data_IF_768713747114
#
_entry.id   IF_768713747114
#
_cell.length_a   1.000
_cell.length_b   1.000
_cell.length_c   1.000
_cell.angle_alpha   90.00
_cell.angle_beta   90.00
_cell.angle_gamma   90.00
#
_symmetry.space_group_name_H-M   'P 1'
#
loop_
_entity.id
_entity.type
_entity.pdbx_description
1 polymer ?
#
# COMPACT_ATOMS: atom_id res chain seq x y z
N UNK A 1 12.84 15.12 14.12
CA UNK A 1 11.69 14.97 13.43
C UNK A 1 11.33 13.71 13.93
N UNK A 2 10.32 12.99 14.00
CA UNK A 2 10.54 11.84 14.23
C UNK A 2 8.77 11.68 13.99
N UNK A 3 8.90 11.12 12.55
CA UNK A 3 8.16 10.74 11.51
C UNK A 3 7.87 9.39 12.52
N UNK A 4 6.28 9.06 13.00
CA UNK A 4 6.22 8.09 14.04
C UNK A 4 5.49 6.87 13.39
N UNK A 5 5.77 5.91 13.33
CA UNK A 5 5.34 4.98 12.27
C UNK A 5 3.62 4.49 12.22
N UNK A 6 3.03 5.31 12.73
CA UNK A 6 1.52 5.44 12.89
C UNK A 6 1.20 6.33 11.77
N UNK A 7 2.41 7.59 11.81
CA UNK A 7 2.35 8.37 10.51
C UNK A 7 2.64 8.11 9.32
N UNK A 8 3.54 6.99 9.20
CA UNK A 8 3.74 6.64 8.02
C UNK A 8 2.37 5.43 7.30
N UNK A 9 1.83 4.59 8.36
CA UNK A 9 0.82 3.90 7.94
C UNK A 9 0.09 5.13 7.56
N UNK A 10 -0.43 5.89 8.24
CA UNK A 10 -1.49 6.75 8.02
C UNK A 10 -1.57 7.68 6.47
N UNK A 11 0.07 7.75 5.80
CA UNK A 11 0.09 8.27 5.18
C UNK A 11 0.19 7.23 4.25
N UNK A 12 0.40 5.98 3.92
CA UNK A 12 0.27 4.87 2.89
C UNK A 12 -1.20 4.75 3.05
N UNK A 13 -2.07 4.53 3.73
CA UNK A 13 -3.41 4.15 3.70
C UNK A 13 -4.42 5.42 2.91
N UNK A 14 -3.76 6.84 3.35
CA UNK A 14 -4.47 7.72 2.48
C UNK A 14 -4.06 7.45 0.94
N UNK A 15 -2.60 7.24 0.81
CA UNK A 15 -2.26 7.35 -0.79
C UNK A 15 -2.70 6.09 -1.41
N UNK A 16 -3.29 4.66 -0.66
CA UNK A 16 -3.74 3.60 -1.06
C UNK A 16 -5.06 4.28 -1.11
N UNK A 17 -5.89 4.95 -0.81
CA UNK A 17 -6.98 5.44 -0.64
C UNK A 17 -7.48 6.46 -1.62
N UNK A 18 -6.54 7.37 -2.26
CA UNK A 18 -6.39 8.00 -3.36
C UNK A 18 -6.22 7.16 -4.90
N UNK A 19 -5.65 6.22 -4.37
CA UNK A 19 -4.98 5.24 -5.75
C UNK A 19 -6.14 4.73 -6.46
N UNK A 20 -7.35 3.78 -5.25
CA UNK A 20 -8.33 3.12 -4.93
C UNK A 20 -9.64 4.22 -5.83
N UNK A 21 -9.59 5.47 -5.42
CA UNK A 21 -10.41 6.79 -5.89
C UNK A 21 -10.08 7.34 -7.37
N UNK A 22 -8.58 7.26 -7.81
CA UNK A 22 -8.40 7.28 -9.06
C UNK A 22 -8.87 6.31 -10.16
N UNK A 23 -8.95 5.23 -9.97
CA UNK A 23 -9.73 4.13 -10.26
C UNK A 23 -10.80 4.26 -10.26
N UNK A 24 -11.73 4.95 -9.89
CA UNK A 24 -13.31 4.38 -9.24
C UNK A 24 -14.09 4.52 -10.85
N UNK A 25 -14.75 3.46 -11.20
CA UNK A 25 -15.72 3.19 -12.11
C UNK A 25 -16.69 4.64 -12.96
N UNK A 26 -16.15 4.55 -14.17
CA UNK A 26 -16.87 5.92 -14.34
C UNK A 26 -15.95 7.65 -13.88
N UNK A 27 -15.12 7.70 -13.81
CA UNK A 27 -14.26 8.77 -13.80
C UNK A 27 -13.26 8.41 -15.15
N UNK A 28 -13.08 9.58 -15.59
CA UNK A 28 -11.80 9.52 -16.25
C UNK A 28 -10.46 9.20 -15.81
N UNK A 29 -9.60 8.45 -16.38
CA UNK A 29 -8.25 7.68 -15.68
C UNK A 29 -7.01 8.30 -16.36
N UNK A 30 -6.56 9.44 -15.22
CA UNK A 30 -5.40 10.11 -15.49
C UNK A 30 -4.09 8.76 -15.67
N UNK A 31 -4.01 8.35 -16.19
CA UNK A 31 -2.33 7.85 -16.32
C UNK A 31 -0.99 8.27 -15.12
N UNK A 32 -0.64 9.64 -15.39
CA UNK A 32 -0.01 10.06 -15.31
C UNK A 32 0.23 10.30 -13.43
N UNK A 33 -1.34 10.65 -12.88
CA UNK A 33 -1.69 11.04 -11.17
C UNK A 33 -1.70 9.20 -10.83
N UNK A 34 -2.01 7.80 -11.75
CA UNK A 34 -2.04 6.84 -11.42
C UNK A 34 -0.48 6.22 -10.64
N UNK A 35 0.40 6.46 -12.20
CA UNK A 35 1.83 5.94 -11.64
C UNK A 35 1.90 6.98 -11.05
N UNK A 36 2.04 8.26 -10.73
CA UNK A 36 2.62 8.70 -9.77
C UNK A 36 2.64 8.83 -7.80
N UNK A 37 0.87 8.53 -7.79
CA UNK A 37 0.16 7.11 -6.77
C UNK A 37 0.77 6.17 -6.21
N UNK A 38 0.90 5.37 -7.38
CA UNK A 38 1.48 3.46 -7.80
C UNK A 38 3.67 3.78 -7.05
N UNK A 39 4.04 5.15 -7.37
CA UNK A 39 5.01 5.32 -6.92
C UNK A 39 5.58 5.92 -5.69
N UNK A 40 4.47 6.47 -5.36
CA UNK A 40 3.75 7.02 -3.67
C UNK A 40 4.41 5.95 -3.26
N UNK A 41 3.06 5.10 -3.47
CA UNK A 41 2.29 3.96 -2.36
C UNK A 41 3.74 2.93 -2.14
N UNK A 42 4.70 2.87 -3.26
CA UNK A 42 5.92 1.92 -2.90
C UNK A 42 6.58 2.56 -1.68
N UNK A 43 7.28 4.09 -1.99
CA UNK A 43 8.28 4.59 -1.29
C UNK A 43 7.51 4.78 0.29
N UNK A 44 6.18 5.07 0.21
CA UNK A 44 5.02 4.73 1.56
C UNK A 44 5.41 3.44 2.60
N UNK A 45 5.21 2.83 1.60
CA UNK A 45 5.74 1.20 2.15
C UNK A 45 7.10 0.94 2.59
N UNK A 46 8.16 1.80 1.73
CA UNK A 46 9.62 1.19 2.36
C UNK A 46 9.57 1.73 3.55
N UNK A 47 9.28 3.12 3.58
CA UNK A 47 9.53 3.97 4.70
C UNK A 47 8.40 3.27 6.11
N UNK A 48 7.39 2.40 6.05
CA UNK A 48 7.19 1.76 6.98
C UNK A 48 7.85 1.07 7.23
N UNK A 49 8.75 0.11 6.41
CA UNK A 49 9.88 -0.68 6.46
C UNK A 49 10.42 -0.45 7.80
N UNK A 50 11.35 0.62 7.07
CA UNK A 50 12.20 1.03 7.97
C UNK A 50 11.87 1.81 9.00
N UNK A 51 11.13 2.32 9.29
CA UNK A 51 10.28 2.69 10.54
C UNK A 51 10.01 2.02 11.69
N UNK A 52 9.43 0.95 10.88
CA UNK A 52 9.04 -0.46 11.72
C UNK A 52 10.65 -1.16 12.32
N UNK A 53 11.59 -1.04 11.77
CA UNK A 53 12.91 -1.55 11.96
C UNK A 53 13.70 -0.10 12.94
N UNK A 54 12.83 0.58 13.13
CA UNK A 54 13.51 1.72 14.41
C UNK A 54 12.72 1.74 15.20
N UNK A 55 11.48 1.19 15.61
CA UNK A 55 10.61 1.70 16.08
C UNK A 55 10.77 0.80 17.43
N UNK A 56 10.79 1.43 18.93
CA UNK A 56 11.05 0.71 20.21
C UNK A 56 9.90 -0.18 20.47
N UNK A 57 9.11 -0.27 20.25
CA UNK A 57 8.34 -0.64 20.87
C UNK A 57 8.11 -2.83 20.04
N UNK A 58 8.40 -2.52 18.82
CA UNK A 58 8.42 -3.65 18.04
C UNK A 58 9.87 -4.09 18.31
N UNK A 59 11.14 -3.27 18.32
CA UNK A 59 12.17 -4.02 18.74
C UNK A 59 12.20 -4.73 20.51
N UNK A 60 11.63 -4.52 21.40
CA UNK A 60 11.03 -4.57 22.40
C UNK A 60 11.02 -6.32 22.46
N UNK A 61 10.10 -6.84 21.35
CA UNK A 61 9.36 -8.04 21.14
C UNK A 61 9.51 -8.25 19.72
N UNK A 62 10.65 -9.41 19.39
CA UNK A 62 10.99 -9.84 18.57
C UNK A 62 10.22 -11.04 17.45
N UNK A 63 9.10 -11.46 18.66
CA UNK A 63 7.35 -11.83 18.02
C UNK A 63 7.07 -11.31 17.23
N UNK A 64 6.87 -10.05 18.14
CA UNK A 64 5.62 -9.05 17.42
C UNK A 64 6.60 -8.36 16.17
N UNK A 65 7.62 -7.67 16.02
CA UNK A 65 8.00 -7.69 15.19
C UNK A 65 8.15 -8.71 13.85
N UNK A 66 8.59 -9.90 13.91
CA UNK A 66 8.33 -10.66 12.67
C UNK A 66 6.96 -10.87 12.00
N UNK A 67 5.90 -10.75 12.88
CA UNK A 67 4.47 -10.59 12.48
C UNK A 67 4.28 -9.11 11.66
N UNK A 68 4.69 -8.42 11.98
CA UNK A 68 4.88 -7.08 11.24
C UNK A 68 5.79 -7.23 10.06
N UNK A 69 6.41 -7.57 10.27
CA UNK A 69 6.90 -7.93 8.71
C UNK A 69 6.75 -9.07 8.13
N UNK A 70 6.71 -9.76 8.22
CA UNK A 70 5.66 -10.72 7.05
C UNK A 70 4.11 -10.04 7.11
N UNK A 71 3.26 -9.43 7.90
CA UNK A 71 2.44 -9.24 6.62
C UNK A 71 2.54 -7.96 6.03
N UNK A 72 3.51 -6.87 6.47
CA UNK A 72 3.87 -6.15 5.68
C UNK A 72 4.73 -6.40 4.63
N UNK A 73 5.09 -7.23 4.28
CA UNK A 73 5.87 -8.12 3.44
C UNK A 73 5.12 -9.09 1.93
N UNK A 74 3.44 -9.35 2.59
CA UNK A 74 3.02 -9.98 2.16
C UNK A 74 1.84 -9.05 0.87
N UNK A 75 1.61 -7.49 2.12
CA UNK A 75 0.98 -6.49 0.97
C UNK A 75 1.93 -5.56 0.09
N UNK A 76 3.66 -5.60 0.39
CA UNK A 76 4.52 -5.48 -0.32
C UNK A 76 4.69 -6.21 -1.51
N UNK A 77 4.71 -7.76 -1.66
CA UNK A 77 4.99 -8.45 -2.57
C UNK A 77 3.26 -8.29 -3.65
N UNK A 78 2.29 -8.40 -2.97
CA UNK A 78 0.76 -8.05 -3.66
C UNK A 78 0.80 -6.60 -4.49
N UNK A 79 1.78 -5.63 -4.00
CA UNK A 79 1.77 -4.74 -4.36
C UNK A 79 2.67 -4.44 -6.06
N UNK A 80 3.64 -5.16 -5.60
CA UNK A 80 4.54 -5.25 -6.62
C UNK A 80 4.11 -6.17 -8.04
N UNK A 81 3.20 -7.59 -7.50
CA UNK A 81 2.52 -8.47 -8.67
C UNK A 81 1.38 -7.83 -9.14
N UNK A 82 1.18 -7.06 -8.31
CA UNK A 82 -0.25 -6.28 -8.86
C UNK A 82 0.50 -4.91 -10.08
N UNK A 83 1.54 -4.44 -9.95
CA UNK A 83 2.13 -3.27 -10.70
C UNK A 83 2.95 -3.87 -11.86
N UNK A 84 3.74 -4.96 -11.90
CA UNK A 84 4.20 -5.87 -12.94
C UNK A 84 3.05 -6.45 -13.84
N UNK A 85 1.85 -6.69 -13.43
CA UNK A 85 0.85 -7.13 -14.16
C UNK A 85 -0.22 -6.25 -15.07
N UNK A 86 -0.10 -5.40 -14.62
CA UNK A 86 -0.93 -4.08 -15.10
C UNK A 86 0.13 -3.06 -15.82
N UNK A 87 0.70 -3.19 -16.57
CA UNK A 87 1.49 -1.68 -17.41
C UNK A 87 0.41 -1.03 -17.85
N UNK A 88 0.84 -0.04 -17.93
CA UNK A 88 0.07 1.27 -18.51
C UNK A 88 -0.93 0.93 -20.32
N UNK A 89 -0.06 0.15 -20.74
CA UNK A 89 -0.96 -0.05 -21.89
C UNK A 89 -2.16 -1.56 -22.07
N UNK A 90 -1.66 -1.92 -20.64
CA UNK A 90 -2.97 -3.18 -20.31
C UNK A 90 -3.62 -2.54 -19.49
N UNK A 91 -3.81 -1.40 -18.78
CA UNK A 91 -4.77 -0.76 -17.76
C UNK A 91 -5.25 0.39 -19.06
N UNK A 92 -5.33 0.83 -20.24
CA UNK A 92 -6.02 1.82 -20.94
C UNK A 92 -6.73 0.59 -22.12
N UNK A 93 -6.18 -0.76 -21.99
CA UNK A 93 -7.10 -2.04 -23.01
C UNK A 93 -7.88 -2.35 -22.37
N UNK A 94 -8.27 -2.77 -21.16
CA UNK A 94 -8.38 -3.92 -20.00
C UNK A 94 -8.87 -3.27 -18.82
N UNK A 95 -9.31 -1.93 -19.09
CA UNK A 95 -9.65 -0.72 -17.93
C UNK A 95 -10.49 -1.48 -16.57
N UNK A 96 -11.86 -1.98 -17.04
CA UNK A 96 -12.69 -3.16 -16.52
C UNK A 96 -11.66 -3.60 -15.20
N UNK A 97 -11.12 -4.50 -15.86
CA UNK A 97 -10.49 -5.58 -15.39
C UNK A 97 -9.56 -4.86 -14.05
N UNK A 98 -8.87 -4.12 -14.76
CA UNK A 98 -7.55 -3.39 -13.77
C UNK A 98 -8.64 -2.51 -12.81
N UNK A 99 -9.76 -2.26 -12.81
CA UNK A 99 -10.80 -1.72 -11.38
C UNK A 99 -11.12 -2.64 -10.27
N UNK A 100 -11.61 -3.83 -11.23
CA UNK A 100 -11.77 -5.15 -10.22
C UNK A 100 -10.69 -6.06 -9.82
N UNK A 101 -9.44 -5.59 -10.20
CA UNK A 101 -8.21 -6.17 -9.55
C UNK A 101 -7.65 -4.95 -8.65
N UNK A 102 -8.02 -3.78 -8.75
CA UNK A 102 -7.61 -2.83 -7.63
C UNK A 102 -8.21 -2.69 -6.56
N UNK A 103 -9.69 -3.09 -6.66
CA UNK A 103 -10.54 -3.06 -5.70
C UNK A 103 -10.42 -4.43 -5.05
N UNK A 104 -9.77 -5.62 -5.68
CA UNK A 104 -9.34 -6.90 -4.65
C UNK A 104 -8.00 -6.34 -3.77
N UNK A 105 -6.89 -5.51 -4.65
CA UNK A 105 -6.09 -5.18 -3.54
C UNK A 105 -6.26 -4.56 -2.44
N UNK A 106 -7.43 -3.49 -2.50
CA UNK A 106 -7.93 -2.73 -1.68
C UNK A 106 -7.82 -3.33 -0.37
N UNK A 107 -8.72 -4.79 -0.54
CA UNK A 107 -9.14 -4.94 0.52
C UNK A 107 -8.12 -5.67 1.38
N UNK A 108 -7.49 -6.51 1.30
CA UNK A 108 -5.98 -6.92 1.73
C UNK A 108 -5.11 -5.29 2.66
N UNK A 109 -4.92 -4.60 1.86
CA UNK A 109 -4.16 -3.08 2.20
C UNK A 109 -5.00 -2.93 3.00
N UNK A 110 -6.64 -2.77 3.30
CA UNK A 110 -7.77 -2.11 3.88
C UNK A 110 -7.49 -2.63 5.27
N UNK A 111 -7.25 -4.22 5.42
CA UNK A 111 -7.13 -5.30 6.18
C UNK A 111 -5.90 -5.04 7.33
N UNK A 112 -4.93 -4.81 6.92
CA UNK A 112 -3.26 -4.29 7.21
C UNK A 112 -3.27 -3.17 7.88
N UNK A 113 -3.93 -2.30 7.33
CA UNK A 113 -4.03 -0.84 7.69
C UNK A 113 -4.33 -0.88 8.83
N UNK A 114 -5.83 -1.32 9.06
CA UNK A 114 -6.71 -1.70 10.18
C UNK A 114 -6.10 -2.05 11.03
N UNK A 115 -5.44 -3.25 11.12
CA UNK A 115 -4.83 -4.19 11.78
C UNK A 115 -2.84 -3.23 12.54
N UNK A 116 -2.63 -2.92 11.02
CA UNK A 116 -0.98 -2.67 12.08
C UNK A 116 -1.61 -1.24 12.80
N UNK A 117 -2.34 -0.23 12.77
CA UNK A 117 -2.63 0.67 13.47
C UNK A 117 -2.75 0.16 15.64
N UNK A 118 -3.63 -1.07 15.03
CA UNK A 118 -4.17 -1.74 16.74
C UNK A 118 -2.89 -2.03 17.35
N UNK A 119 -2.55 -3.04 16.15
CA UNK A 119 -0.61 -3.40 16.54
C UNK A 119 0.32 -2.69 17.31
N UNK A 120 0.64 -1.14 16.88
CA UNK A 120 2.19 -0.54 17.37
C UNK A 120 1.35 -0.02 18.52
#
# INVERSE_FOLDING_TARGET
MTDTLAQAIDKASQTQKALVSATAPGKPLDLKELVRLRSQFQHDMLAISNLARADQNLRSDPARFSEFRSRQSEISNELSNHQAKWMMKDIEQNRTDYEIATQSLRASQERFFAWAKNFI
#
